data_IF_929513293416
#
_entry.id   IF_929513293416
#
_cell.length_a   1.000
_cell.length_b   1.000
_cell.length_c   1.000
_cell.angle_alpha   90.00
_cell.angle_beta   90.00
_cell.angle_gamma   90.00
#
_symmetry.space_group_name_H-M   'P 1'
#
loop_
_entity.id
_entity.type
_entity.pdbx_description
1 polymer ?
#
# COMPACT_ATOMS: atom_id res chain seq x y z
N UNK A 1 6.44 22.38 3.34
CA UNK A 1 6.99 20.83 2.76
C UNK A 1 8.26 21.05 1.94
N UNK A 2 9.21 20.79 1.77
CA UNK A 2 9.85 20.91 0.80
C UNK A 2 10.31 19.77 -0.06
N UNK A 3 10.25 19.83 -1.38
CA UNK A 3 10.17 18.82 -2.59
C UNK A 3 11.65 18.57 -2.84
N UNK A 4 12.40 17.62 -2.49
CA UNK A 4 13.64 16.83 -2.93
C UNK A 4 13.54 16.92 -4.31
N UNK A 5 14.05 16.92 -5.20
CA UNK A 5 14.18 16.06 -6.63
C UNK A 5 15.27 14.41 -6.69
N UNK A 6 14.27 13.40 -6.58
CA UNK A 6 15.67 12.33 -6.41
C UNK A 6 15.16 11.49 -7.44
N UNK A 7 16.80 11.02 -7.89
CA UNK A 7 16.37 9.75 -9.33
C UNK A 7 16.52 8.52 -8.79
N UNK A 8 15.29 8.06 -9.27
CA UNK A 8 15.53 6.40 -9.18
C UNK A 8 15.76 5.66 -10.25
N UNK A 9 16.19 4.70 -10.40
CA UNK A 9 16.24 3.83 -11.22
C UNK A 9 15.01 2.66 -10.93
N UNK A 10 13.92 2.67 -12.10
CA UNK A 10 13.21 1.72 -12.24
C UNK A 10 12.97 0.70 -13.37
N UNK A 11 12.92 -0.73 -13.61
CA UNK A 11 12.67 -1.57 -14.65
C UNK A 11 11.79 -0.79 -15.47
N UNK A 12 12.72 -1.25 -16.91
CA UNK A 12 12.01 -0.45 -17.52
C UNK A 12 10.47 -0.73 -18.39
N UNK A 13 10.02 -1.59 -18.04
CA UNK A 13 8.91 -2.64 -18.52
C UNK A 13 7.66 -1.66 -16.75
N UNK A 14 8.29 -1.58 -15.99
CA UNK A 14 7.34 -0.99 -14.72
C UNK A 14 7.12 0.36 -15.53
N UNK A 15 8.03 1.01 -15.83
CA UNK A 15 8.49 2.62 -16.00
C UNK A 15 7.58 2.96 -17.18
N UNK A 16 7.34 1.94 -18.29
CA UNK A 16 6.05 1.21 -19.21
C UNK A 16 4.43 1.60 -19.17
N UNK A 17 4.81 0.25 -17.85
CA UNK A 17 3.35 0.30 -17.57
C UNK A 17 2.30 1.20 -17.18
N UNK A 18 3.23 2.27 -15.53
CA UNK A 18 3.48 3.53 -15.21
C UNK A 18 2.79 4.78 -16.26
N UNK A 19 3.72 5.02 -17.13
CA UNK A 19 3.56 6.21 -18.44
C UNK A 19 1.98 5.38 -18.82
N UNK A 20 1.96 4.33 -19.31
CA UNK A 20 0.83 3.61 -19.90
C UNK A 20 -0.28 4.29 -19.11
N UNK A 21 -0.46 4.19 -17.59
CA UNK A 21 -1.36 4.36 -16.56
C UNK A 21 -2.19 6.11 -16.64
N UNK A 22 -0.94 6.67 -16.94
CA UNK A 22 -0.62 7.88 -17.08
C UNK A 22 -1.68 8.62 -18.10
N UNK A 23 -1.18 8.23 -18.92
CA UNK A 23 -1.53 8.49 -20.46
C UNK A 23 -3.28 7.77 -20.70
N UNK A 24 -3.25 7.31 -19.64
CA UNK A 24 -4.64 6.67 -19.69
C UNK A 24 -5.80 7.65 -18.60
N UNK A 25 -5.17 8.30 -18.08
CA UNK A 25 -5.83 9.17 -16.90
C UNK A 25 -5.89 8.30 -15.94
N UNK A 26 -5.44 6.75 -15.55
CA UNK A 26 -6.07 6.06 -14.06
C UNK A 26 -5.33 6.57 -12.97
N UNK A 27 -3.77 7.29 -13.14
CA UNK A 27 -2.66 8.02 -12.52
C UNK A 27 -2.78 9.30 -12.53
N UNK A 28 -2.66 10.66 -11.70
CA UNK A 28 -2.54 11.59 -12.04
C UNK A 28 -1.11 12.09 -12.66
N UNK A 29 0.00 11.20 -11.79
CA UNK A 29 1.59 11.38 -12.19
C UNK A 29 2.37 10.24 -11.80
N UNK A 30 3.38 9.60 -12.70
CA UNK A 30 3.89 8.59 -12.03
C UNK A 30 4.66 9.35 -10.96
N UNK A 31 5.17 10.37 -10.53
CA UNK A 31 5.74 11.13 -9.52
C UNK A 31 4.84 10.72 -8.33
N UNK A 32 3.42 11.61 -8.33
CA UNK A 32 2.60 11.42 -7.06
C UNK A 32 1.97 10.25 -7.12
N UNK A 33 1.96 9.10 -7.76
CA UNK A 33 1.36 7.51 -7.70
C UNK A 33 2.74 6.98 -7.02
N UNK A 34 3.96 7.04 -7.03
CA UNK A 34 5.12 6.41 -6.46
C UNK A 34 4.94 7.32 -4.82
N UNK A 35 4.59 8.36 -4.75
CA UNK A 35 4.84 9.00 -3.28
C UNK A 35 3.45 8.19 -2.63
N UNK A 36 2.33 8.13 -3.46
CA UNK A 36 0.98 7.32 -2.69
C UNK A 36 1.53 5.75 -2.55
N UNK A 37 2.12 5.40 -2.94
CA UNK A 37 2.54 4.25 -2.79
C UNK A 37 3.81 4.30 -1.37
N UNK A 38 4.63 5.04 -1.77
CA UNK A 38 5.44 4.98 -0.25
C UNK A 38 4.61 5.50 0.96
N UNK A 39 3.66 6.25 0.95
CA UNK A 39 2.86 6.61 2.06
C UNK A 39 2.34 5.44 2.15
N UNK A 40 1.36 4.65 1.30
CA UNK A 40 0.99 3.15 2.17
C UNK A 40 1.86 2.40 2.45
N UNK A 41 2.83 1.98 2.06
CA UNK A 41 3.78 1.01 2.98
C UNK A 41 4.07 1.84 3.82
N UNK A 42 4.45 2.76 4.05
CA UNK A 42 5.00 3.36 5.41
C UNK A 42 3.34 2.49 6.53
N UNK A 43 2.12 2.92 5.94
CA UNK A 43 1.21 2.98 6.90
C UNK A 43 1.08 1.58 7.14
N UNK A 44 1.26 0.45 6.14
CA UNK A 44 1.49 -0.96 6.03
C UNK A 44 2.53 -1.39 7.06
N UNK A 45 3.62 -0.73 7.25
CA UNK A 45 4.42 -1.37 7.86
C UNK A 45 4.37 -1.10 9.59
N UNK A 46 3.58 0.09 9.75
CA UNK A 46 3.07 0.47 11.13
C UNK A 46 1.68 -0.37 11.73
N UNK A 47 0.73 -0.95 10.53
CA UNK A 47 -0.64 -2.01 10.62
C UNK A 47 0.28 -3.70 11.33
N UNK A 48 1.73 -3.60 10.14
CA UNK A 48 2.33 -4.61 10.33
C UNK A 48 3.14 -5.13 11.32
N UNK A 49 3.56 -4.15 11.85
CA UNK A 49 4.23 -3.88 13.61
C UNK A 49 3.47 -3.83 14.22
N UNK A 50 2.43 -3.41 14.32
CA UNK A 50 1.01 -2.87 15.36
C UNK A 50 0.76 -5.32 15.90
N UNK A 51 0.24 -5.63 14.54
CA UNK A 51 -0.07 -6.99 14.57
C UNK A 51 1.08 -7.71 14.97
N UNK A 52 2.35 -7.60 14.56
CA UNK A 52 3.49 -8.58 15.03
C UNK A 52 2.95 -8.47 16.87
N UNK A 53 3.48 -7.17 17.40
CA UNK A 53 3.26 -6.76 18.16
C UNK A 53 1.78 -7.65 19.33
N UNK A 54 0.81 -7.75 18.86
CA UNK A 54 -0.58 -8.10 19.27
C UNK A 54 -0.26 -9.92 19.40
N UNK A 55 0.11 -10.59 18.16
CA UNK A 55 0.10 -11.40 18.01
C UNK A 55 1.38 -12.69 17.82
N UNK A 56 2.77 -11.59 17.63
CA UNK A 56 3.75 -12.45 18.04
C UNK A 56 4.19 -12.77 16.21
N UNK A 57 5.09 -13.51 16.05
CA UNK A 57 5.35 -13.98 14.50
C UNK A 57 4.23 -15.19 13.99
N UNK A 58 3.38 -15.59 14.85
CA UNK A 58 2.51 -17.01 14.08
C UNK A 58 1.66 -15.70 13.54
N UNK A 59 0.93 -14.70 13.94
CA UNK A 59 -0.16 -13.90 13.30
C UNK A 59 -1.28 -14.12 13.58
N UNK A 60 -2.19 -12.97 13.40
CA UNK A 60 -3.49 -13.14 13.85
C UNK A 60 -4.42 -14.43 13.07
N UNK A 61 -4.66 -15.24 13.87
CA UNK A 61 -5.19 -16.28 13.25
C UNK A 61 -7.02 -16.09 13.12
N UNK A 62 -7.39 -17.40 12.82
CA UNK A 62 -8.85 -17.03 11.80
C UNK A 62 -10.08 -16.68 12.26
N UNK A 63 -9.84 -16.70 13.33
CA UNK A 63 -11.39 -15.89 14.61
C UNK A 63 -10.79 -14.41 14.41
N UNK A 64 -9.67 -13.92 14.64
CA UNK A 64 -9.23 -12.35 14.26
C UNK A 64 -9.70 -12.11 13.06
N UNK A 65 -9.51 -12.44 12.20
CA UNK A 65 -10.05 -12.19 10.41
C UNK A 65 -11.67 -12.17 10.73
N UNK A 66 -12.12 -13.31 11.00
CA UNK A 66 -13.46 -13.37 11.07
C UNK A 66 -14.54 -12.03 12.04
N UNK A 67 -13.76 -11.93 13.32
CA UNK A 67 -14.14 -11.06 14.04
C UNK A 67 -13.92 -9.24 13.24
N UNK A 68 -13.00 -9.13 12.72
CA UNK A 68 -12.63 -8.19 12.16
C UNK A 68 -13.69 -8.42 10.67
N UNK A 69 -13.89 -8.86 9.87
CA UNK A 69 -14.67 -8.94 8.65
C UNK A 69 -16.15 -8.18 9.27
N UNK A 70 -16.66 -8.94 10.36
CA UNK A 70 -17.58 -8.59 11.53
C UNK A 70 -18.10 -7.14 11.39
N UNK A 71 -17.01 -6.62 12.60
CA UNK A 71 -16.65 -5.05 13.30
C UNK A 71 -16.58 -4.10 11.49
N UNK A 72 -15.78 -4.89 10.63
CA UNK A 72 -15.86 -3.72 9.52
C UNK A 72 -16.74 -3.85 8.48
N UNK A 73 -18.13 -5.18 9.18
CA UNK A 73 -19.32 -4.84 8.09
C UNK A 73 -19.10 -5.77 6.26
N UNK A 74 -17.93 -6.12 6.56
CA UNK A 74 -17.24 -7.26 5.22
C UNK A 74 -17.77 -8.74 5.16
N UNK A 75 -18.55 -8.86 6.15
CA UNK A 75 -18.92 -10.34 6.24
C UNK A 75 -20.78 -10.51 5.59
N UNK A 76 -21.20 -9.26 4.60
CA UNK A 76 -22.81 -9.12 4.70
C UNK A 76 -22.40 -9.16 2.79
N UNK A 77 -20.68 -9.93 2.46
CA UNK A 77 -21.01 -10.11 0.67
C UNK A 77 -21.19 -11.40 0.26
#
# INVERSE_FOLDING_TARGET
>A
MTMRKTAISLPEDQLRRLKAAEAAGRIPSVSGHIQELLRRDEETAEVTETLRRLFGDEGAGPEHRKWAERTLGLDAA
#
